data_IF_556624838291
#
_entry.id   IF_556624838291
#
_cell.length_a   1.000
_cell.length_b   1.000
_cell.length_c   1.000
_cell.angle_alpha   90.00
_cell.angle_beta   90.00
_cell.angle_gamma   90.00
#
_symmetry.space_group_name_H-M   'P 1'
#
loop_
_entity.id
_entity.type
_entity.pdbx_description
1 polymer ?
#
# COMPACT_ATOMS: atom_id res chain seq x y z
N UNK A 1 13.54 2.24 -9.23
CA UNK A 1 12.39 3.12 -9.82
C UNK A 1 10.95 2.93 -9.18
N UNK A 2 10.98 2.56 -7.64
CA UNK A 2 9.61 2.61 -7.08
C UNK A 2 8.37 3.50 -7.45
N UNK A 3 7.28 2.94 -7.22
CA UNK A 3 6.15 3.80 -6.99
C UNK A 3 5.60 4.58 -6.11
N UNK A 4 6.48 5.65 -5.87
CA UNK A 4 6.70 6.69 -5.07
C UNK A 4 5.68 7.94 -5.66
N UNK A 5 4.67 8.44 -4.63
CA UNK A 5 3.91 9.54 -5.01
C UNK A 5 4.48 10.63 -4.09
N UNK A 6 4.37 11.72 -4.72
CA UNK A 6 4.45 12.81 -3.46
C UNK A 6 3.29 13.63 -3.70
N UNK A 7 2.25 13.96 -2.43
CA UNK A 7 1.34 15.03 -2.28
C UNK A 7 1.82 16.48 -2.76
N UNK A 8 0.65 17.13 -3.38
CA UNK A 8 1.04 17.96 -4.07
C UNK A 8 0.48 19.74 -3.42
N UNK A 9 0.34 18.77 -2.07
CA UNK A 9 -0.15 20.09 -0.64
C UNK A 9 -0.35 19.46 0.57
N UNK A 10 -0.19 19.68 1.78
CA UNK A 10 -0.45 19.22 3.00
C UNK A 10 -2.10 18.57 2.11
N UNK A 11 -2.30 17.64 3.55
CA UNK A 11 -3.42 16.38 2.75
C UNK A 11 -3.79 15.53 4.54
N UNK A 12 -4.97 15.79 4.61
CA UNK A 12 -5.83 14.93 5.63
C UNK A 12 -5.89 13.66 5.25
N UNK A 13 -5.54 12.15 5.95
CA UNK A 13 -5.67 10.67 5.13
C UNK A 13 -6.72 10.68 6.01
N UNK A 14 -8.10 11.21 5.14
CA UNK A 14 -9.71 10.61 5.31
C UNK A 14 -9.76 11.23 7.28
N UNK A 15 -10.46 10.37 7.81
CA UNK A 15 -11.06 10.52 9.29
C UNK A 15 -9.89 10.06 10.27
N UNK A 16 -8.59 9.81 9.66
CA UNK A 16 -7.65 9.03 10.95
C UNK A 16 -7.28 10.18 11.42
N UNK A 17 -7.20 11.35 11.45
CA UNK A 17 -6.45 12.49 12.12
C UNK A 17 -4.93 12.33 11.29
N UNK A 18 -4.19 11.92 10.46
CA UNK A 18 -3.09 12.08 10.64
C UNK A 18 -3.31 13.17 9.12
N UNK A 19 -1.77 14.31 9.13
CA UNK A 19 -1.68 15.19 8.55
C UNK A 19 -0.77 14.59 7.45
N UNK A 20 -0.52 14.69 6.40
CA UNK A 20 0.49 14.39 5.55
C UNK A 20 1.38 15.84 4.46
N UNK A 21 2.35 15.95 4.79
CA UNK A 21 3.06 17.51 4.66
C UNK A 21 3.35 17.19 3.13
N UNK A 22 2.79 18.05 2.52
CA UNK A 22 3.45 18.85 1.00
C UNK A 22 4.87 18.05 0.68
N UNK A 23 4.98 17.47 -0.20
CA UNK A 23 6.02 16.76 -0.82
C UNK A 23 6.87 15.57 0.07
N UNK A 24 5.63 14.88 1.08
CA UNK A 24 6.00 13.84 1.22
C UNK A 24 6.04 12.51 0.72
N UNK A 25 6.99 11.48 0.89
CA UNK A 25 6.55 10.14 0.48
C UNK A 25 5.79 9.32 0.87
N UNK A 26 4.79 9.16 -0.15
CA UNK A 26 3.83 8.09 -0.17
C UNK A 26 4.14 6.87 -0.75
N UNK A 27 4.39 5.53 0.06
CA UNK A 27 4.78 4.12 -0.49
C UNK A 27 3.30 3.63 0.22
N UNK A 28 2.97 3.18 -0.73
CA UNK A 28 2.10 1.82 -0.78
C UNK A 28 2.55 0.45 -0.68
N UNK A 29 2.26 -0.14 0.57
CA UNK A 29 2.96 -1.66 0.20
C UNK A 29 2.76 -2.47 -0.38
N UNK A 30 2.50 -2.87 -1.80
CA UNK A 30 2.15 -3.54 -2.09
C UNK A 30 2.37 -4.93 -2.33
N UNK A 31 3.72 -4.84 -2.22
CA UNK A 31 4.36 -6.67 -1.75
C UNK A 31 3.95 -7.19 -0.46
N UNK A 32 3.61 -6.22 0.61
CA UNK A 32 3.34 -6.81 2.55
C UNK A 32 1.82 -6.92 2.04
N UNK A 33 0.86 -6.33 1.27
CA UNK A 33 -0.64 -6.12 1.13
C UNK A 33 -1.03 -7.43 0.51
N UNK A 34 0.16 -7.70 -0.55
CA UNK A 34 -0.15 -9.14 -0.96
C UNK A 34 0.47 -10.45 -0.19
N UNK A 35 1.12 -10.47 0.66
CA UNK A 35 1.53 -11.14 1.88
C UNK A 35 0.69 -11.54 2.76
N UNK A 36 -0.23 -10.28 2.86
CA UNK A 36 -1.50 -10.89 4.19
C UNK A 36 -2.11 -11.80 4.42
N UNK A 37 -1.66 -12.84 5.14
CA UNK A 37 -2.90 -14.10 5.57
C UNK A 37 -3.62 -13.63 5.67
N UNK A 38 -4.57 -12.98 6.42
CA UNK A 38 -5.82 -12.48 6.62
C UNK A 38 -6.92 -12.01 4.96
N UNK A 39 -5.84 -11.88 3.71
CA UNK A 39 -6.36 -11.50 2.32
C UNK A 39 -6.23 -12.84 1.75
N UNK A 40 -4.87 -13.37 1.91
CA UNK A 40 -4.24 -14.32 0.63
C UNK A 40 -4.25 -15.52 1.86
N UNK A 41 -4.89 -16.73 1.65
CA UNK A 41 -4.01 -18.06 2.51
C UNK A 41 -2.99 -18.35 1.93
N UNK A 42 -2.45 -18.80 2.64
CA UNK A 42 -0.86 -19.37 2.43
C UNK A 42 -0.14 -18.02 1.24
N UNK A 43 0.25 -17.28 1.53
CA UNK A 43 0.55 -16.09 0.42
C UNK A 43 2.10 -16.10 -0.06
N UNK A 44 2.79 -17.14 0.44
CA UNK A 44 4.07 -17.93 0.40
C UNK A 44 4.39 -18.65 -0.63
N UNK A 45 3.15 -19.02 -1.20
CA UNK A 45 2.97 -20.11 -2.10
C UNK A 45 2.60 -19.75 -3.66
N UNK A 46 3.48 -19.95 -4.27
CA UNK A 46 2.84 -19.98 -5.83
C UNK A 46 2.04 -20.68 -6.36
N UNK A 47 0.91 -19.96 -6.49
CA UNK A 47 -0.39 -20.21 -7.00
C UNK A 47 -0.74 -19.79 -8.48
N UNK A 48 -0.70 -20.40 -9.66
CA UNK A 48 -1.42 -20.11 -10.94
C UNK A 48 -2.71 -19.73 -10.83
N UNK A 49 -3.26 -20.31 -9.94
CA UNK A 49 -5.04 -19.84 -10.36
C UNK A 49 -5.53 -19.14 -9.20
N UNK A 50 -4.65 -18.29 -8.26
CA UNK A 50 -4.85 -17.52 -7.49
C UNK A 50 -5.77 -16.25 -7.85
N UNK A 51 -5.71 -15.98 -9.28
CA UNK A 51 -5.76 -14.73 -9.85
C UNK A 51 -6.71 -14.70 -11.02
N UNK A 52 -7.43 -15.90 -10.35
CA UNK A 52 -8.72 -16.18 -11.57
C UNK A 52 -9.84 -16.56 -10.61
#
# INVERSE_FOLDING_TARGET
MGLERYGPSDYGLGDTGIKIPKDCVIAVPVYAMHHDPDYFPDPSKFDPDRSV
#
